data_IF_578741124288
#
_entry.id   IF_578741124288
#
_cell.length_a   1.000
_cell.length_b   1.000
_cell.length_c   1.000
_cell.angle_alpha   90.00
_cell.angle_beta   90.00
_cell.angle_gamma   90.00
#
_symmetry.space_group_name_H-M   'P 1'
#
loop_
_entity.id
_entity.type
_entity.pdbx_description
1 polymer ?
#
# COMPACT_ATOMS: atom_id res chain seq x y z
N UNK A 1 -0.10 -0.24 19.14
CA UNK A 1 0.40 1.47 20.01
C UNK A 1 -0.25 2.39 18.95
N UNK A 2 -0.79 3.23 20.11
CA UNK A 2 -1.44 4.17 19.06
C UNK A 2 -1.24 5.68 19.24
N UNK A 3 -0.12 5.74 18.33
CA UNK A 3 0.49 7.14 18.09
C UNK A 3 -0.72 8.28 17.56
N UNK A 4 -1.68 7.89 16.95
CA UNK A 4 -2.43 8.55 16.38
C UNK A 4 -3.70 9.10 17.63
N UNK A 5 -3.54 8.35 18.55
CA UNK A 5 -4.38 8.54 19.77
C UNK A 5 -3.89 9.80 20.37
N UNK A 6 -2.58 9.80 20.96
CA UNK A 6 -1.51 10.52 21.64
C UNK A 6 -0.49 11.34 21.10
N UNK A 7 -1.10 12.28 20.02
CA UNK A 7 -0.16 12.78 18.84
C UNK A 7 0.63 13.58 19.69
N UNK A 8 0.43 14.07 20.98
CA UNK A 8 1.29 14.93 22.35
C UNK A 8 2.76 14.52 22.37
N UNK A 9 2.91 13.15 22.39
CA UNK A 9 3.81 12.61 22.96
C UNK A 9 4.95 12.21 21.84
N UNK A 10 4.78 12.34 20.42
CA UNK A 10 5.66 12.25 19.79
C UNK A 10 5.97 13.85 18.73
N UNK A 11 6.83 14.14 17.90
CA UNK A 11 6.98 14.77 17.19
C UNK A 11 5.99 15.03 16.08
N UNK A 12 5.17 16.58 15.55
CA UNK A 12 4.37 16.59 14.40
C UNK A 12 4.79 15.63 13.41
N UNK A 13 5.87 15.85 13.02
CA UNK A 13 6.01 14.74 11.67
C UNK A 13 5.68 13.64 11.89
N UNK A 14 5.59 12.96 13.43
CA UNK A 14 5.20 11.53 13.05
C UNK A 14 4.20 11.58 13.90
N UNK A 15 3.41 12.03 14.64
CA UNK A 15 2.07 12.53 14.87
C UNK A 15 1.04 12.54 13.73
N UNK A 16 1.25 13.55 12.64
CA UNK A 16 0.40 13.85 11.53
C UNK A 16 1.23 12.21 10.90
N UNK A 17 1.79 12.01 10.30
CA UNK A 17 2.11 10.26 9.66
C UNK A 17 1.12 9.40 10.31
N UNK A 18 1.10 9.21 11.52
CA UNK A 18 -0.04 8.34 12.32
C UNK A 18 -1.19 8.35 11.87
N UNK A 19 -1.76 9.96 12.16
CA UNK A 19 -2.84 10.26 11.65
C UNK A 19 -3.37 9.86 10.57
N UNK A 20 -2.79 10.25 9.47
CA UNK A 20 -2.76 9.98 8.28
C UNK A 20 -2.92 8.50 7.60
N UNK A 21 -2.03 7.74 8.02
CA UNK A 21 -2.16 6.19 8.33
C UNK A 21 -3.34 6.08 8.73
N UNK A 22 -3.92 6.54 9.64
CA UNK A 22 -5.48 5.91 10.47
C UNK A 22 -6.69 6.30 9.48
N UNK A 23 -6.45 7.64 9.08
CA UNK A 23 -7.00 8.18 8.28
C UNK A 23 -7.41 7.28 6.96
N UNK A 24 -6.54 7.16 6.35
CA UNK A 24 -6.57 5.99 5.41
C UNK A 24 -7.22 4.31 5.63
N UNK A 25 -6.70 4.19 6.68
CA UNK A 25 -7.16 2.36 7.33
C UNK A 25 -8.37 2.92 7.59
N UNK A 26 -9.11 3.70 8.38
CA UNK A 26 -10.65 3.97 8.32
C UNK A 26 -11.50 4.07 7.27
N UNK A 27 -11.06 4.75 5.90
CA UNK A 27 -11.83 4.82 5.28
C UNK A 27 -12.23 4.08 4.06
N UNK A 28 -11.34 3.35 4.12
CA UNK A 28 -11.03 1.57 3.14
C UNK A 28 -12.04 0.60 3.39
N UNK A 29 -13.29 0.81 3.45
CA UNK A 29 -14.15 -0.33 3.33
C UNK A 29 -15.08 -0.92 2.27
N UNK A 30 -14.55 -0.21 0.80
CA UNK A 30 -14.75 -1.06 -0.58
C UNK A 30 -14.14 -0.56 -1.65
N UNK A 31 -13.73 -1.39 -2.27
CA UNK A 31 -12.74 -1.46 -3.72
C UNK A 31 -13.54 -0.42 -4.62
N UNK A 32 -13.01 0.65 -5.02
CA UNK A 32 -14.14 1.45 -5.98
C UNK A 32 -14.14 0.56 -7.63
N UNK A 33 -12.95 -0.33 -7.75
CA UNK A 33 -13.14 -0.92 -9.00
C UNK A 33 -13.52 -2.43 -8.96
N UNK A 34 -13.87 -2.72 -8.44
CA UNK A 34 -14.79 -4.16 -8.33
C UNK A 34 -15.03 -4.63 -6.80
N UNK A 35 -16.47 -4.35 -6.18
CA UNK A 35 -16.91 -4.34 -4.68
C UNK A 35 -16.46 -6.17 -4.46
N UNK A 36 -17.00 -7.10 -5.84
CA UNK A 36 -16.76 -8.21 -5.60
C UNK A 36 -15.68 -8.92 -6.70
N UNK A 37 -14.81 -8.10 -6.51
CA UNK A 37 -13.03 -9.13 -7.22
C UNK A 37 -12.50 -9.34 -5.74
N UNK A 38 -11.47 -10.36 -6.33
CA UNK A 38 -10.82 -10.47 -4.79
C UNK A 38 -9.53 -9.68 -4.48
N UNK A 39 -9.30 -9.87 -3.32
CA UNK A 39 -9.08 -8.97 -2.72
C UNK A 39 -7.72 -9.67 -1.81
N UNK A 40 -6.35 -8.91 -1.59
CA UNK A 40 -5.17 -9.40 -1.05
C UNK A 40 -4.96 -8.30 0.05
N UNK A 41 -5.05 -9.21 1.03
CA UNK A 41 -4.62 -8.61 1.94
C UNK A 41 -2.88 -9.13 2.64
N UNK A 42 -1.89 -8.00 2.74
CA UNK A 42 -0.94 -8.01 3.42
C UNK A 42 -0.53 -6.80 4.11
N UNK A 43 0.55 -8.01 5.57
CA UNK A 43 1.02 -7.16 6.78
C UNK A 43 2.09 -7.60 6.50
N UNK A 44 3.14 -6.42 7.00
CA UNK A 44 4.87 -6.17 7.47
C UNK A 44 4.65 -5.91 8.85
N UNK A 45 5.18 -7.29 9.42
CA UNK A 45 5.40 -7.11 10.94
C UNK A 45 7.33 -6.96 11.19
N UNK A 46 7.59 -6.34 11.99
CA UNK A 46 8.49 -6.18 12.80
C UNK A 46 8.69 -6.81 14.27
N UNK A 47 9.00 -7.99 14.42
CA UNK A 47 8.88 -8.71 15.69
C UNK A 47 6.99 -8.88 15.87
N UNK A 48 6.64 -8.29 17.14
CA UNK A 48 5.17 -8.31 17.03
C UNK A 48 4.12 -7.22 17.11
N UNK A 49 4.84 -6.09 16.04
CA UNK A 49 4.52 -5.04 15.95
C UNK A 49 4.17 -5.57 14.64
N UNK A 50 2.89 -4.34 14.06
CA UNK A 50 2.57 -4.71 12.59
C UNK A 50 2.47 -2.76 11.68
N UNK A 51 4.24 -3.04 11.30
CA UNK A 51 4.20 -1.60 10.86
C UNK A 51 3.76 -1.53 9.44
N UNK A 52 2.98 -2.37 8.85
CA UNK A 52 2.42 -2.03 7.23
C UNK A 52 1.07 -3.08 7.03
N UNK A 53 0.58 -2.07 6.09
CA UNK A 53 -0.55 -2.57 5.56
C UNK A 53 -0.72 -2.55 4.14
N UNK A 54 -0.93 -3.43 3.93
CA UNK A 54 -1.08 -3.34 2.19
C UNK A 54 -2.70 -4.22 1.84
N UNK A 55 -3.43 -3.07 1.20
CA UNK A 55 -5.05 -4.08 0.84
C UNK A 55 -4.50 -3.70 -0.73
N UNK A 56 -4.75 -4.63 -1.77
CA UNK A 56 -4.46 -4.64 -3.05
C UNK A 56 -6.38 -5.58 -3.74
N UNK A 57 -6.80 -4.91 -4.90
CA UNK A 57 -7.38 -5.61 -5.45
C UNK A 57 -7.57 -5.78 -7.18
N UNK A 58 -7.94 -6.76 -7.60
CA UNK A 58 -7.65 -7.08 -9.06
C UNK A 58 -7.83 -8.51 -9.56
N UNK A 59 -7.65 -8.61 -10.90
CA UNK A 59 -7.45 -7.92 -11.88
C UNK A 59 -8.52 -6.64 -12.83
N UNK A 60 -7.61 -5.73 -12.95
CA UNK A 60 -9.15 -4.41 -13.30
C UNK A 60 -8.55 -4.29 -14.54
N UNK A 61 -9.52 -3.93 -15.71
CA UNK A 61 -9.16 -3.60 -16.80
C UNK A 61 -9.76 -2.47 -17.54
N UNK A 62 -8.56 -0.97 -17.72
CA UNK A 62 -8.85 0.58 -17.58
C UNK A 62 -9.28 0.36 -19.26
N UNK A 63 -10.21 1.50 -19.54
CA UNK A 63 -10.83 2.03 -20.78
C UNK A 63 -9.99 3.20 -21.24
N UNK A 64 -9.42 3.53 -22.15
CA UNK A 64 -8.47 3.76 -22.74
C UNK A 64 -7.90 3.85 -23.80
N UNK A 65 -7.48 4.91 -25.01
CA UNK A 65 -6.43 4.06 -26.13
C UNK A 65 -4.80 4.84 -25.46
N UNK A 66 -4.65 6.22 -24.85
CA UNK A 66 -3.69 6.77 -24.32
C UNK A 66 -3.05 5.80 -23.07
N UNK A 67 -3.70 5.15 -22.21
CA UNK A 67 -3.42 4.30 -21.19
C UNK A 67 -2.79 2.98 -22.06
N UNK A 68 -3.34 2.55 -23.25
CA UNK A 68 -2.75 1.75 -24.19
C UNK A 68 -1.41 1.67 -24.74
N UNK A 69 -1.46 3.33 -25.34
CA UNK A 69 0.02 3.83 -26.14
C UNK A 69 0.86 3.77 -24.61
N UNK A 70 0.80 4.09 -23.37
CA UNK A 70 1.39 4.22 -22.75
C UNK A 70 1.93 2.81 -22.00
N UNK A 71 1.58 1.92 -21.99
CA UNK A 71 2.08 0.56 -20.90
C UNK A 71 1.13 -0.05 -22.42
N UNK A 72 1.35 -0.40 -23.52
CA UNK A 72 1.37 -1.51 -24.27
C UNK A 72 -0.08 -2.05 -24.36
N UNK A 73 -0.99 -2.32 -23.01
CA UNK A 73 -1.62 -2.69 -22.23
C UNK A 73 -2.97 -2.14 -21.57
N UNK A 74 -4.38 -2.70 -21.12
CA UNK A 74 -5.10 -2.38 -20.40
C UNK A 74 -5.43 -3.02 -19.55
N UNK A 75 -4.96 -3.67 -19.23
CA UNK A 75 -5.62 -4.91 -17.80
C UNK A 75 -4.20 -4.46 -17.05
N UNK A 76 -4.33 -4.33 -16.10
CA UNK A 76 -4.18 -4.08 -14.82
C UNK A 76 -3.62 -5.39 -13.70
N UNK A 77 -2.68 -5.50 -13.27
CA UNK A 77 -2.35 -6.56 -12.85
C UNK A 77 -3.04 -6.72 -11.42
N UNK A 78 -2.66 -5.30 -10.34
CA UNK A 78 -3.09 -5.15 -9.64
C UNK A 78 -3.52 -3.27 -8.95
N UNK A 79 -4.63 -3.03 -8.26
CA UNK A 79 -4.92 -1.84 -7.65
C UNK A 79 -4.57 -1.84 -6.27
N UNK A 80 -3.50 -1.39 -5.82
CA UNK A 80 -3.29 -0.73 -4.63
C UNK A 80 -4.59 -0.17 -3.98
N UNK A 81 -5.41 -0.34 -3.40
CA UNK A 81 -6.00 0.57 -2.52
C UNK A 81 -5.93 1.07 -1.37
N UNK A 82 -5.37 0.59 -0.37
CA UNK A 82 -4.53 0.94 0.68
C UNK A 82 -3.12 0.72 0.87
N UNK A 83 -2.58 1.60 1.50
CA UNK A 83 -1.14 1.29 2.04
C UNK A 83 -1.04 2.21 2.97
N UNK A 84 -0.73 1.72 4.27
CA UNK A 84 -0.19 2.17 5.17
C UNK A 84 0.72 1.92 6.05
N UNK A 85 1.97 2.31 6.53
CA UNK A 85 3.04 2.11 7.40
C UNK A 85 3.21 2.91 8.40
N UNK A 86 3.72 2.39 9.46
CA UNK A 86 4.58 2.98 10.46
C UNK A 86 5.40 3.95 10.60
N UNK A 87 4.49 5.39 10.96
CA UNK A 87 5.93 6.41 10.39
C UNK A 87 7.33 6.40 10.60
N UNK A 88 7.47 5.73 11.78
CA UNK A 88 8.98 5.66 11.81
C UNK A 88 9.55 4.16 10.71
N UNK A 89 8.77 3.46 10.36
CA UNK A 89 9.59 2.46 9.41
C UNK A 89 9.72 2.75 7.80
N UNK A 90 10.17 3.69 7.38
CA UNK A 90 9.86 4.55 6.09
C UNK A 90 9.44 3.52 4.83
N UNK A 91 10.33 2.37 5.06
CA UNK A 91 10.40 1.31 3.65
C UNK A 91 9.87 0.40 4.06
N UNK A 92 9.04 0.39 4.73
CA UNK A 92 7.62 -0.92 4.84
C UNK A 92 6.67 -1.00 3.48
N UNK A 93 6.50 0.23 3.41
CA UNK A 93 5.32 0.65 1.88
C UNK A 93 6.02 0.03 0.70
N UNK A 94 7.72 0.52 0.76
CA UNK A 94 8.13 0.05 -0.08
C UNK A 94 8.53 -1.75 -0.31
N UNK A 95 8.35 -2.57 0.62
CA UNK A 95 8.87 -3.93 0.76
C UNK A 95 7.20 -4.47 0.77
N UNK A 96 6.39 -4.16 1.09
CA UNK A 96 4.74 -4.37 0.84
C UNK A 96 4.50 -4.49 -1.02
N UNK A 97 5.12 -3.05 -1.58
CA UNK A 97 4.88 -2.86 -3.07
C UNK A 97 5.91 -3.85 -4.22
N UNK A 98 6.93 -4.23 -3.33
CA UNK A 98 7.74 -5.42 -3.71
C UNK A 98 7.28 -6.52 -3.47
N UNK A 99 6.90 -6.87 -2.49
CA UNK A 99 5.89 -8.19 -1.92
C UNK A 99 5.11 -8.62 -3.30
N UNK A 100 4.00 -7.38 -3.54
CA UNK A 100 2.97 -7.03 -4.23
C UNK A 100 3.01 -7.61 -5.87
N UNK A 101 4.65 -7.05 -6.45
CA UNK A 101 5.40 -6.83 -7.44
C UNK A 101 5.67 -8.63 -8.02
N UNK A 102 6.06 -9.31 -6.58
CA UNK A 102 6.31 -10.47 -6.66
C UNK A 102 4.83 -11.52 -7.01
N UNK A 103 3.99 -11.12 -6.38
CA UNK A 103 2.82 -11.88 -6.31
C UNK A 103 1.66 -11.85 -7.87
N UNK A 104 2.08 -10.47 -7.97
CA UNK A 104 1.88 -10.25 -9.94
C UNK A 104 2.47 -10.58 -10.44
N UNK A 105 3.50 -11.34 -10.78
CA UNK A 105 4.54 -11.69 -11.32
C UNK A 105 5.11 -11.42 -12.67
N UNK A 106 5.63 -12.05 -13.53
CA UNK A 106 5.82 -11.55 -14.58
C UNK A 106 6.12 -10.02 -15.56
N UNK A 107 4.91 -9.94 -15.65
CA UNK A 107 4.06 -8.63 -16.33
C UNK A 107 3.01 -7.98 -15.46
N UNK A 108 3.74 -7.15 -14.31
CA UNK A 108 2.71 -6.58 -12.93
C UNK A 108 2.75 -4.97 -14.21
N UNK A 109 1.69 -4.55 -13.89
CA UNK A 109 1.11 -3.32 -14.19
C UNK A 109 0.48 -2.82 -12.58
N UNK A 110 0.55 -2.04 -12.32
CA UNK A 110 0.05 -2.21 -10.71
C UNK A 110 -0.50 -0.25 -10.86
N UNK A 111 -2.07 -0.16 -10.02
CA UNK A 111 -2.53 1.37 -10.58
C UNK A 111 -2.53 1.39 -8.53
N UNK A 112 -1.93 2.42 -8.88
CA UNK A 112 -1.88 3.03 -7.33
C UNK A 112 -2.85 4.69 -6.80
N UNK A 113 -3.98 4.98 -6.11
CA UNK A 113 -4.37 6.09 -5.78
C UNK A 113 -3.99 6.81 -4.52
N UNK A 114 -2.81 7.68 -3.95
CA UNK A 114 -2.84 7.84 -3.13
C UNK A 114 -4.22 8.62 -2.40
N UNK A 115 -4.22 8.22 -1.20
CA UNK A 115 -5.45 8.79 -0.60
C UNK A 115 -4.99 10.04 0.06
N UNK A 116 -3.75 10.50 0.11
CA UNK A 116 -3.66 12.42 0.98
C UNK A 116 -2.62 12.76 -0.46
N UNK A 117 -2.97 14.13 -0.27
CA UNK A 117 -1.42 14.39 -1.30
C UNK A 117 0.07 14.61 -0.01
N UNK A 118 1.00 14.85 -1.47
CA UNK A 118 2.40 14.52 -1.24
C UNK A 118 3.16 12.88 -0.93
N UNK A 119 2.43 12.35 -1.12
CA UNK A 119 3.04 11.12 -1.71
C UNK A 119 3.60 10.95 -2.78
N UNK A 120 2.90 12.05 -4.15
CA UNK A 120 3.90 12.08 -5.46
C UNK A 120 5.27 11.64 -5.58
N UNK A 121 5.77 12.74 -4.69
CA UNK A 121 7.46 12.46 -4.54
C UNK A 121 7.63 11.21 -4.88
N UNK A 122 7.31 10.19 -3.39
CA UNK A 122 7.91 8.99 -3.38
C UNK A 122 7.31 7.83 -4.14
N UNK A 123 6.27 8.14 -5.01
CA UNK A 123 5.51 7.81 -5.75
C UNK A 123 6.56 7.65 -7.02
N UNK A 124 6.50 9.09 -7.67
CA UNK A 124 7.83 8.89 -8.66
C UNK A 124 8.97 8.10 -8.25
N UNK A 125 9.77 8.17 -7.00
CA UNK A 125 10.61 7.64 -6.73
C UNK A 125 10.90 6.27 -6.98
N UNK A 126 9.71 5.74 -6.80
CA UNK A 126 9.40 4.27 -7.13
C UNK A 126 8.96 3.84 -8.40
N UNK A 127 9.42 4.99 -9.45
CA UNK A 127 8.87 4.62 -11.11
C UNK A 127 7.09 4.45 -10.83
N UNK A 128 6.46 5.03 -10.40
CA UNK A 128 5.15 5.97 -10.53
C UNK A 128 5.10 6.09 -11.93
N UNK A 129 4.39 6.56 -12.74
CA UNK A 129 3.69 7.74 -14.07
C UNK A 129 2.43 7.82 -13.38
N UNK A 130 2.12 9.27 -13.78
CA UNK A 130 1.06 10.34 -13.20
C UNK A 130 0.66 9.87 -14.42
N UNK A 131 -1.26 9.74 -14.42
CA UNK A 131 -1.75 9.09 -15.63
C UNK A 131 -3.15 9.88 -15.53
N UNK A 132 -3.36 11.35 -14.78
CA UNK A 132 -4.67 11.91 -14.69
C UNK A 132 -5.28 11.85 -13.19
N UNK A 133 -6.00 12.72 -12.72
CA UNK A 133 -6.59 12.62 -11.56
C UNK A 133 -5.37 12.19 -10.55
N UNK A 134 -5.69 11.44 -9.38
CA UNK A 134 -5.20 10.66 -8.38
C UNK A 134 -4.38 9.35 -8.83
N UNK A 135 -4.22 8.67 -10.24
CA UNK A 135 -3.97 8.08 -10.90
C UNK A 135 -2.49 7.66 -11.11
N UNK A 136 -1.77 6.87 -10.31
CA UNK A 136 -0.55 6.82 -10.40
C UNK A 136 -0.34 5.46 -10.81
N UNK A 137 0.85 4.83 -12.08
CA UNK A 137 0.73 3.75 -12.52
C UNK A 137 2.20 3.10 -12.51
N UNK A 138 2.75 2.13 -11.99
CA UNK A 138 4.07 1.18 -12.15
C UNK A 138 3.84 0.45 -12.87
N UNK A 139 4.91 0.27 -13.92
CA UNK A 139 5.09 -0.78 -15.00
C UNK A 139 6.85 -1.15 -14.46
N UNK A 140 7.12 -2.22 -13.60
CA UNK A 140 8.69 -1.71 -13.03
C UNK A 140 9.60 -2.23 -14.66
N UNK A 141 9.03 -3.08 -15.47
CA UNK A 141 9.95 -2.90 -16.99
C UNK A 141 10.05 -1.76 -17.81
N UNK A 142 9.63 -0.96 -17.19
CA UNK A 142 9.50 0.78 -17.94
C UNK A 142 11.04 1.52 -16.95
N UNK A 143 11.18 0.96 -15.84
CA UNK A 143 11.98 1.54 -14.59
C UNK A 143 13.27 0.87 -14.20
N UNK A 144 13.55 0.48 -15.23
CA UNK A 144 14.85 -1.04 -14.43
C UNK A 144 16.43 -0.30 -14.28
N UNK A 145 16.43 1.47 -13.87
CA UNK A 145 17.19 2.06 -12.46
C UNK A 145 16.61 1.77 -11.15
N UNK A 146 14.86 1.57 -10.92
CA UNK A 146 14.38 1.30 -9.89
C UNK A 146 14.19 -0.13 -9.11
N UNK A 147 13.79 -1.13 -10.50
CA UNK A 147 12.98 -2.49 -10.45
C UNK A 147 13.90 -3.44 -11.33
N UNK A 148 14.60 -4.42 -10.69
CA UNK A 148 15.14 -5.49 -11.69
C UNK A 148 14.34 -6.90 -10.81
N UNK A 149 14.84 -8.14 -11.28
CA UNK A 149 14.53 -9.17 -11.42
C UNK A 149 15.81 -9.90 -10.38
N UNK A 150 15.42 -10.41 -9.39
CA UNK A 150 16.28 -11.22 -8.66
C UNK A 150 16.93 -12.94 -9.22
N UNK A 151 18.16 -13.70 -8.21
CA UNK A 151 17.83 -14.79 -8.61
C UNK A 151 16.76 -16.05 -8.81
N UNK A 152 15.94 -15.85 -8.25
CA UNK A 152 14.88 -16.51 -8.11
C UNK A 152 13.80 -15.91 -8.97
N UNK A 153 14.14 -15.07 -10.16
CA UNK A 153 13.01 -14.71 -11.36
C UNK A 153 11.91 -13.86 -10.32
N UNK A 154 12.38 -13.25 -9.00
CA UNK A 154 11.37 -12.13 -8.62
C UNK A 154 11.68 -11.04 -8.63
N UNK A 155 10.58 -10.25 -8.93
CA UNK A 155 11.19 -8.48 -8.66
C UNK A 155 11.48 -7.97 -7.42
N UNK A 156 12.76 -7.32 -7.20
CA UNK A 156 13.15 -6.65 -6.57
C UNK A 156 13.70 -4.91 -6.74
N UNK A 157 14.14 -4.30 -5.79
CA UNK A 157 14.31 -3.31 -5.91
C UNK A 157 15.92 -3.66 -5.91
N UNK A 158 16.42 -2.84 -7.07
CA UNK A 158 17.90 -2.57 -7.38
C UNK A 158 19.18 -2.01 -6.51
N UNK A 159 19.83 -2.84 -6.23
CA UNK A 159 21.00 -2.46 -5.13
C UNK A 159 20.45 -3.27 -3.85
N UNK A 160 19.34 -3.43 -3.31
CA UNK A 160 18.75 -4.18 -2.54
C UNK A 160 18.52 -5.70 -2.32
N UNK A 161 19.11 -5.95 -0.77
CA UNK A 161 19.85 -7.69 -0.59
C UNK A 161 18.32 -9.08 -1.12
N UNK A 162 18.53 -10.33 -1.79
CA UNK A 162 17.43 -10.76 -1.44
C UNK A 162 16.51 -10.99 -0.34
N UNK A 163 17.54 -10.99 0.55
CA UNK A 163 16.72 -11.65 1.97
C UNK A 163 16.18 -11.02 2.57
N UNK A 164 15.94 -9.69 2.53
CA UNK A 164 15.41 -8.52 3.45
C UNK A 164 13.65 -8.72 3.06
N UNK A 165 12.89 -10.00 2.32
CA UNK A 165 11.67 -10.17 2.16
C UNK A 165 11.61 -11.68 2.84
N UNK A 166 12.60 -12.58 2.83
CA UNK A 166 12.66 -14.07 3.44
C UNK A 166 11.93 -13.97 4.95
N UNK A 167 10.81 -14.66 5.36
CA UNK A 167 10.96 -14.89 6.69
C UNK A 167 12.18 -15.37 7.38
N UNK A 168 12.25 -14.49 8.47
CA UNK A 168 13.20 -15.42 9.45
C UNK A 168 12.62 -16.54 10.03
N UNK A 169 13.12 -17.71 9.34
CA UNK A 169 12.72 -19.27 10.39
C UNK A 169 12.54 -19.07 11.01
N UNK A 170 11.79 -18.55 12.43
CA UNK A 170 11.07 -18.91 13.53
C UNK A 170 10.70 -20.16 13.50
N UNK A 171 11.47 -20.93 14.49
CA UNK A 171 11.22 -22.29 14.34
C UNK A 171 9.69 -23.02 15.40
N UNK A 172 8.90 -21.65 15.33
CA UNK A 172 7.51 -22.02 15.93
C UNK A 172 6.37 -21.64 14.67
N UNK A 173 5.63 -22.80 14.48
CA UNK A 173 4.49 -23.25 13.71
C UNK A 173 3.56 -22.24 13.98
N UNK A 174 3.51 -21.06 13.48
CA UNK A 174 2.51 -19.90 13.88
C UNK A 174 1.64 -20.48 12.21
N UNK A 175 0.28 -20.73 12.62
CA UNK A 175 -0.33 -20.83 11.52
C UNK A 175 -0.49 -19.58 10.25
N UNK A 176 -1.13 -19.93 9.37
CA UNK A 176 -1.74 -18.78 8.92
C UNK A 176 -2.63 -18.56 9.33
N UNK A 177 -3.24 -17.65 9.97
CA UNK A 177 -4.58 -16.86 10.14
C UNK A 177 -4.94 -16.88 8.98
N UNK A 178 -6.12 -16.91 9.15
CA UNK A 178 -7.33 -17.04 8.32
C UNK A 178 -8.39 -15.49 9.39
N UNK A 179 -7.78 -14.75 9.12
CA UNK A 179 -8.65 -13.33 10.00
C UNK A 179 -9.63 -13.57 9.26
N UNK A 180 -10.52 -14.56 9.93
CA UNK A 180 -11.94 -14.55 9.80
C UNK A 180 -12.57 -13.00 10.36
N UNK A 181 -12.79 -11.78 10.07
CA UNK A 181 -13.44 -10.77 10.69
C UNK A 181 -14.43 -10.58 11.64
N UNK A 182 -13.91 -10.98 12.84
CA UNK A 182 -14.59 -10.73 13.76
C UNK A 182 -14.41 -9.50 14.68
N UNK A 183 -15.96 -8.79 14.31
CA UNK A 183 -16.12 -7.73 14.61
C UNK A 183 -16.53 -7.21 16.14
N UNK A 184 -15.49 -6.98 16.72
CA UNK A 184 -15.73 -6.81 18.14
C UNK A 184 -16.04 -5.10 18.13
N UNK A 185 -16.97 -4.71 18.50
CA UNK A 185 -17.15 -3.59 18.44
C UNK A 185 -17.01 -2.65 19.38
N UNK A 186 -15.44 -2.01 19.45
CA UNK A 186 -14.90 -1.14 20.31
C UNK A 186 -13.99 -0.52 20.41
N UNK A 187 -13.87 -0.15 18.76
CA UNK A 187 -13.35 0.77 17.77
C UNK A 187 -14.13 1.22 16.88
N UNK A 188 -14.90 2.57 17.11
CA UNK A 188 -15.59 2.75 16.30
C UNK A 188 -14.94 3.97 15.33
N UNK A 189 -15.09 3.38 14.06
CA UNK A 189 -14.12 4.41 13.23
C UNK A 189 -14.72 5.85 12.88
N UNK A 190 -15.98 5.73 13.22
CA UNK A 190 -16.79 7.17 13.01
C UNK A 190 -16.17 8.41 14.14
N UNK A 191 -15.43 8.10 14.88
CA UNK A 191 -14.28 8.79 15.56
C UNK A 191 -13.12 10.10 14.76
N UNK A 192 -12.63 8.90 13.68
CA UNK A 192 -11.29 9.37 13.09
C UNK A 192 -12.42 10.41 11.81
N UNK A 193 -13.81 10.10 11.27
CA UNK A 193 -14.32 10.61 10.27
C UNK A 193 -14.89 11.89 10.60
N UNK A 194 -15.27 11.81 11.96
CA UNK A 194 -15.95 13.31 12.70
C UNK A 194 -15.04 14.34 12.58
N UNK A 195 -13.87 13.70 13.37
CA UNK A 195 -12.52 14.72 13.74
C UNK A 195 -12.19 15.58 12.07
N UNK A 196 -11.72 14.53 10.78
CA UNK A 196 -11.88 15.27 9.61
C UNK A 196 -13.03 16.23 9.19
N UNK A 197 -14.07 15.71 9.22
CA UNK A 197 -15.22 16.74 8.68
C UNK A 197 -15.64 18.05 9.73
N UNK A 198 -14.85 17.94 10.99
CA UNK A 198 -15.09 19.30 11.93
C UNK A 198 -13.87 20.01 11.84
N UNK A 199 -12.75 19.06 10.93
CA UNK A 199 -11.81 20.40 10.88
C UNK A 199 -11.80 21.11 8.94
N UNK A 200 -12.85 20.85 8.74
CA UNK A 200 -13.54 20.89 7.35
C UNK A 200 -14.65 22.05 7.32
N UNK A 201 -14.71 22.13 8.84
CA UNK A 201 -15.92 23.19 8.68
C UNK A 201 -15.62 24.91 9.59
N UNK A 202 -13.94 25.11 9.29
CA UNK A 202 -13.73 26.25 9.17
C UNK A 202 -12.55 26.63 8.35
N UNK A 203 -13.33 27.15 7.28
CA UNK A 203 -13.02 28.38 6.83
C UNK A 203 -14.35 28.54 5.55
#
# INVERSE_FOLDING_TARGET
MNIAINPQEYSDFVSKKAERAATVAGSYSATHYDPAGPVRFFSYQLGDETVGLLRAGGPVRIKGETFREKFGRNDLTSVVDLRVTHPLVENAGDILLEHQLREDGDDPLILSKPGLPGMEPRLAEMGFVHVGRNHWVLDPHQHPEVWTKNENDQWQRVGKPTKYLSKVEDDDAAAESTVQADYSDEDDPSVYLERVFTGLSME
#
